data_IF_542816482076
#
_entry.id   IF_542816482076
#
_cell.length_a   1.000
_cell.length_b   1.000
_cell.length_c   1.000
_cell.angle_alpha   90.00
_cell.angle_beta   90.00
_cell.angle_gamma   90.00
#
_symmetry.space_group_name_H-M   'P 1'
#
loop_
_entity.id
_entity.type
_entity.pdbx_description
1 polymer ?
#
# COMPACT_ATOMS: atom_id res chain seq x y z
N UNK A 1 -55.67 -75.17 27.86
CA UNK A 1 -55.26 -74.12 28.57
C UNK A 1 -53.68 -73.18 27.58
N UNK A 2 -53.19 -74.09 26.63
CA UNK A 2 -51.90 -73.81 25.80
C UNK A 2 -51.89 -72.98 24.21
N UNK A 3 -53.20 -72.67 24.43
CA UNK A 3 -53.07 -72.16 22.89
C UNK A 3 -53.36 -70.12 23.33
N UNK A 4 -54.09 -69.56 23.65
CA UNK A 4 -54.27 -68.41 24.39
C UNK A 4 -52.97 -67.80 24.64
N UNK A 5 -51.92 -68.67 25.61
CA UNK A 5 -50.69 -68.12 26.12
C UNK A 5 -49.52 -67.93 24.66
N UNK A 6 -50.07 -68.74 23.61
CA UNK A 6 -48.68 -68.92 22.28
C UNK A 6 -49.66 -67.30 21.57
N UNK A 7 -50.54 -67.06 21.55
CA UNK A 7 -51.06 -66.14 20.66
C UNK A 7 -50.89 -64.75 21.34
N UNK A 8 -50.79 -64.06 22.96
CA UNK A 8 -50.38 -63.23 23.38
C UNK A 8 -49.10 -63.14 23.08
N UNK A 9 -48.23 -63.88 23.22
CA UNK A 9 -46.97 -63.81 23.18
C UNK A 9 -46.46 -63.81 21.65
N UNK A 10 -47.18 -63.97 20.91
CA UNK A 10 -46.77 -63.80 19.47
C UNK A 10 -47.49 -62.23 18.64
N UNK A 11 -48.17 -62.01 19.55
CA UNK A 11 -49.06 -60.42 19.24
C UNK A 11 -48.12 -59.69 19.98
N UNK A 12 -47.59 -59.45 21.06
CA UNK A 12 -46.40 -58.88 22.08
C UNK A 12 -45.11 -58.98 20.94
N UNK A 13 -44.39 -60.13 20.17
CA UNK A 13 -43.62 -59.82 19.76
C UNK A 13 -43.69 -59.40 18.56
N UNK A 14 -44.66 -59.24 17.84
CA UNK A 14 -45.03 -58.25 16.55
C UNK A 14 -45.28 -56.72 16.97
N UNK A 15 -46.14 -56.32 18.17
CA UNK A 15 -46.13 -55.13 18.55
C UNK A 15 -44.23 -54.58 18.89
N UNK A 16 -43.94 -55.43 19.77
CA UNK A 16 -42.03 -54.99 19.94
C UNK A 16 -41.22 -54.64 18.65
N UNK A 17 -41.43 -55.38 17.71
CA UNK A 17 -40.96 -55.20 16.45
C UNK A 17 -41.82 -54.01 15.34
N UNK A 18 -42.85 -53.81 15.31
CA UNK A 18 -43.30 -52.36 15.36
C UNK A 18 -42.62 -51.09 15.69
N UNK A 19 -42.37 -51.07 17.34
CA UNK A 19 -42.04 -50.07 17.93
C UNK A 19 -40.83 -49.97 17.79
N UNK A 20 -39.58 -51.17 17.13
CA UNK A 20 -38.66 -50.98 17.59
C UNK A 20 -38.10 -50.17 15.90
N UNK A 21 -39.18 -51.12 14.68
CA UNK A 21 -38.75 -50.22 13.35
C UNK A 21 -39.28 -48.48 13.67
N UNK A 22 -40.33 -48.24 14.22
CA UNK A 22 -40.23 -46.53 14.07
C UNK A 22 -39.60 -45.94 15.16
N UNK A 23 -38.57 -46.51 16.01
CA UNK A 23 -37.38 -45.83 16.59
C UNK A 23 -36.24 -45.77 15.73
N UNK A 24 -36.05 -46.78 14.83
CA UNK A 24 -34.98 -46.56 14.00
C UNK A 24 -35.52 -45.80 12.58
N UNK A 25 -36.92 -45.67 12.13
CA UNK A 25 -37.12 -44.67 11.75
C UNK A 25 -37.00 -43.20 12.56
N UNK A 26 -37.05 -43.38 12.99
CA UNK A 26 -37.13 -41.86 14.14
C UNK A 26 -35.69 -41.16 14.32
N UNK A 27 -34.83 -42.20 14.53
CA UNK A 27 -33.28 -42.05 14.42
C UNK A 27 -33.11 -42.15 12.94
N UNK A 28 -33.60 -42.57 12.17
CA UNK A 28 -32.56 -42.03 10.60
C UNK A 28 -33.15 -40.44 9.88
N UNK A 29 -34.18 -40.61 10.69
CA UNK A 29 -34.94 -38.88 10.29
C UNK A 29 -34.02 -37.55 10.97
N UNK A 30 -33.71 -38.21 12.47
CA UNK A 30 -33.02 -37.45 13.24
C UNK A 30 -31.56 -36.74 12.57
N UNK A 31 -30.98 -38.12 12.52
CA UNK A 31 -29.76 -37.92 11.57
C UNK A 31 -29.39 -37.44 10.38
N UNK A 32 -30.43 -37.47 9.90
CA UNK A 32 -30.88 -37.03 8.40
C UNK A 32 -30.73 -34.99 8.60
N UNK A 33 -32.13 -34.85 9.29
CA UNK A 33 -31.81 -32.80 9.98
C UNK A 33 -30.44 -32.62 10.38
N UNK A 34 -30.06 -33.32 11.41
CA UNK A 34 -28.82 -33.43 11.58
C UNK A 34 -27.69 -33.05 10.40
N UNK A 35 -27.58 -33.76 9.82
CA UNK A 35 -26.37 -33.47 8.75
C UNK A 35 -27.51 -32.46 7.56
N UNK A 36 -28.45 -32.22 7.43
CA UNK A 36 -28.48 -30.93 6.80
C UNK A 36 -27.98 -29.80 7.33
N UNK A 37 -28.62 -29.62 8.70
CA UNK A 37 -28.28 -28.78 9.53
C UNK A 37 -26.89 -28.14 9.38
N UNK A 38 -25.76 -29.18 9.35
CA UNK A 38 -24.57 -29.30 9.65
C UNK A 38 -23.78 -29.16 7.95
N UNK A 39 -24.11 -29.12 7.17
CA UNK A 39 -24.04 -29.31 5.59
C UNK A 39 -24.51 -27.57 5.38
N UNK A 40 -25.66 -26.97 5.68
CA UNK A 40 -26.29 -26.14 5.28
C UNK A 40 -25.41 -25.03 5.97
N UNK A 41 -24.89 -24.87 7.65
CA UNK A 41 -24.11 -24.39 8.50
C UNK A 41 -23.04 -24.03 7.78
N UNK A 42 -22.11 -25.25 7.58
CA UNK A 42 -20.95 -25.43 6.30
C UNK A 42 -21.16 -24.17 5.07
N UNK A 43 -22.00 -24.37 4.49
CA UNK A 43 -22.80 -23.38 3.00
C UNK A 43 -22.56 -22.07 3.91
N UNK A 44 -23.24 -21.79 4.45
CA UNK A 44 -23.43 -20.05 5.25
C UNK A 44 -21.73 -19.82 5.57
N UNK A 45 -20.80 -20.38 5.96
CA UNK A 45 -19.97 -20.15 6.81
C UNK A 45 -19.26 -19.74 5.46
N UNK A 46 -19.18 -20.25 4.80
CA UNK A 46 -17.91 -20.48 3.08
C UNK A 46 -18.65 -19.20 2.44
N UNK A 47 -19.52 -18.97 2.18
CA UNK A 47 -20.73 -17.58 1.57
C UNK A 47 -19.82 -16.71 2.38
N UNK A 48 -19.97 -16.27 3.55
CA UNK A 48 -19.81 -14.98 4.64
C UNK A 48 -18.25 -15.16 4.38
N UNK A 49 -17.18 -15.89 4.63
CA UNK A 49 -16.20 -16.21 4.02
C UNK A 49 -15.73 -15.54 2.66
N UNK A 50 -16.47 -15.98 1.85
CA UNK A 50 -16.09 -15.44 0.83
C UNK A 50 -16.67 -13.77 0.25
N UNK A 51 -17.13 -13.19 0.93
CA UNK A 51 -18.22 -11.79 1.46
C UNK A 51 -17.20 -11.30 1.86
N UNK A 52 -16.64 -11.73 2.95
CA UNK A 52 -15.54 -11.01 3.80
C UNK A 52 -14.19 -10.60 2.81
N UNK A 53 -14.26 -11.56 2.20
CA UNK A 53 -12.50 -11.35 1.35
C UNK A 53 -13.18 -10.31 0.67
N UNK A 54 -14.34 -10.45 -0.53
CA UNK A 54 -14.75 -9.35 -1.07
C UNK A 54 -14.75 -7.55 -0.67
N UNK A 55 -15.48 -7.83 0.52
CA UNK A 55 -15.22 -6.10 1.02
C UNK A 55 -14.09 -5.81 1.62
N UNK A 56 -13.30 -6.93 1.78
CA UNK A 56 -11.64 -6.76 2.04
C UNK A 56 -11.08 -5.66 0.94
N UNK A 57 -10.97 -6.38 -0.17
CA UNK A 57 -10.62 -5.96 -1.48
C UNK A 57 -11.02 -5.00 -1.75
N UNK A 58 -12.68 -4.36 -2.09
CA UNK A 58 -12.62 -3.73 -2.21
C UNK A 58 -12.41 -2.40 -1.54
N UNK A 59 -12.43 -2.60 -0.25
CA UNK A 59 -12.12 -1.84 0.69
C UNK A 59 -10.27 -1.48 0.31
N UNK A 60 -9.55 -1.83 -0.14
CA UNK A 60 -8.32 -1.83 -0.52
C UNK A 60 -8.55 -0.92 -1.39
N UNK A 61 -9.10 -1.18 -2.82
CA UNK A 61 -9.04 -0.25 -3.68
C UNK A 61 -9.93 0.71 -3.62
N UNK A 62 -11.02 1.16 -2.80
CA UNK A 62 -11.20 2.42 -1.97
C UNK A 62 -9.95 3.22 -1.74
N UNK A 63 -9.08 2.87 -0.99
CA UNK A 63 -8.19 3.28 -0.12
C UNK A 63 -6.79 3.87 -1.19
N UNK A 64 -6.90 2.69 -1.93
CA UNK A 64 -5.93 2.97 -3.20
C UNK A 64 -6.38 4.34 -4.10
N UNK A 65 -7.67 4.42 -4.13
CA UNK A 65 -8.11 5.30 -5.13
C UNK A 65 -8.02 6.89 -4.39
N UNK A 66 -8.51 6.97 -2.99
CA UNK A 66 -8.71 7.90 -2.29
C UNK A 66 -7.03 8.46 -2.21
N UNK A 67 -5.79 7.86 -1.81
CA UNK A 67 -4.55 8.01 -1.79
C UNK A 67 -4.41 8.70 -3.02
N UNK A 68 -4.03 8.23 -4.05
CA UNK A 68 -3.82 8.38 -5.30
C UNK A 68 -4.60 10.15 -5.93
N UNK A 69 -6.23 9.72 -5.59
CA UNK A 69 -7.20 11.32 -5.44
C UNK A 69 -6.06 12.36 -4.99
N UNK A 70 -5.71 12.01 -3.15
CA UNK A 70 -5.28 13.33 -2.83
C UNK A 70 -4.23 13.68 -3.52
N UNK A 71 -3.10 12.53 -4.27
CA UNK A 71 -2.04 12.80 -4.91
C UNK A 71 -2.28 13.79 -5.71
N UNK A 72 -3.30 13.38 -6.95
CA UNK A 72 -3.77 14.05 -7.82
C UNK A 72 -3.60 15.91 -7.80
N UNK A 73 -4.80 15.82 -6.49
CA UNK A 73 -5.51 17.03 -6.09
C UNK A 73 -4.17 18.19 -5.95
N UNK A 74 -2.84 17.46 -4.85
CA UNK A 74 -1.71 18.25 -4.93
C UNK A 74 -1.44 18.71 -5.99
N UNK A 75 -1.00 17.55 -6.93
CA UNK A 75 -0.05 17.80 -8.52
C UNK A 75 -0.60 19.10 -8.96
N UNK A 76 -2.23 18.92 -8.93
CA UNK A 76 -2.89 19.84 -9.48
C UNK A 76 -2.83 21.63 -9.18
N UNK A 77 -2.64 21.31 -7.83
CA UNK A 77 -2.80 23.09 -7.40
C UNK A 77 -0.96 23.69 -7.43
N UNK A 78 -0.07 22.72 -7.39
CA UNK A 78 1.08 23.20 -7.38
C UNK A 78 1.45 22.63 -9.23
N UNK A 79 1.45 22.45 -10.04
CA UNK A 79 2.10 22.29 -11.27
C UNK A 79 2.05 23.33 -12.06
N UNK A 80 3.75 23.11 -12.80
CA UNK A 80 3.32 24.09 -13.62
C UNK A 80 3.98 23.60 -15.01
N UNK A 81 3.39 23.46 -16.11
CA UNK A 81 3.83 23.11 -17.23
C UNK A 81 3.52 21.70 -17.90
N UNK A 82 2.72 21.16 -17.13
CA UNK A 82 2.11 19.45 -17.15
C UNK A 82 0.61 19.53 -18.17
N UNK A 83 0.24 18.71 -19.04
CA UNK A 83 -0.91 18.25 -19.32
C UNK A 83 -1.72 17.70 -18.28
N UNK A 84 -2.87 17.01 -18.75
CA UNK A 84 -3.65 16.26 -17.72
C UNK A 84 -3.42 14.89 -17.69
N UNK A 85 -2.65 14.44 -19.03
CA UNK A 85 -2.36 13.02 -19.18
C UNK A 85 -1.26 13.33 -18.16
N UNK A 86 -0.31 13.87 -18.08
CA UNK A 86 1.22 14.03 -17.80
C UNK A 86 0.81 14.04 -16.21
N UNK A 87 -0.22 14.58 -15.57
CA UNK A 87 -0.49 14.32 -14.39
C UNK A 87 -0.87 13.22 -13.49
N UNK A 88 -2.10 12.37 -14.36
CA UNK A 88 -2.26 11.12 -14.30
C UNK A 88 -1.20 10.36 -14.16
N UNK A 89 -0.46 10.73 -14.93
CA UNK A 89 1.26 9.71 -15.08
C UNK A 89 1.76 9.82 -13.65
N UNK A 90 2.23 11.23 -13.23
CA UNK A 90 2.55 11.94 -12.11
C UNK A 90 2.05 11.09 -10.77
N UNK A 91 0.75 11.17 -10.73
CA UNK A 91 0.01 10.68 -9.87
C UNK A 91 0.28 9.51 -9.42
N UNK A 92 0.27 8.24 -10.57
CA UNK A 92 0.26 7.04 -10.69
C UNK A 92 1.91 6.85 -10.16
N UNK A 93 2.93 7.61 -10.49
CA UNK A 93 4.64 7.12 -10.17
C UNK A 93 4.44 7.33 -8.45
N UNK A 94 4.22 8.71 -8.44
CA UNK A 94 4.47 9.24 -7.34
C UNK A 94 3.68 8.20 -6.24
N UNK A 95 2.67 7.55 -6.27
CA UNK A 95 2.17 6.76 -5.20
C UNK A 95 2.80 5.59 -5.50
N UNK A 96 3.25 4.71 -6.42
CA UNK A 96 3.86 3.45 -6.88
C UNK A 96 5.34 3.52 -6.19
N UNK A 97 6.00 4.59 -6.09
CA UNK A 97 7.04 4.82 -5.61
C UNK A 97 7.18 4.75 -4.20
N UNK A 98 5.90 5.44 -3.68
CA UNK A 98 6.07 6.17 -2.07
C UNK A 98 5.25 3.89 -1.72
N UNK A 99 4.64 3.10 -2.30
CA UNK A 99 4.24 2.08 -1.44
C UNK A 99 5.68 1.25 -1.70
N UNK A 100 6.26 1.52 -3.14
CA UNK A 100 7.45 0.69 -2.77
C UNK A 100 8.63 0.56 -1.93
N UNK A 101 8.77 2.06 -1.69
CA UNK A 101 9.80 2.19 -0.57
C UNK A 101 8.85 2.84 0.80
N UNK A 102 7.95 2.64 0.91
CA UNK A 102 7.10 2.53 2.34
C UNK A 102 6.82 4.36 2.79
N UNK A 103 7.37 4.44 1.75
CA UNK A 103 6.84 6.79 1.98
C UNK A 103 5.62 6.84 2.35
N UNK A 104 5.37 7.98 3.10
CA UNK A 104 4.31 8.77 3.19
C UNK A 104 4.24 9.31 1.82
N UNK A 105 3.12 9.45 0.97
CA UNK A 105 3.01 10.30 -0.20
C UNK A 105 3.38 11.90 0.17
N UNK A 106 3.00 12.08 1.02
CA UNK A 106 2.95 13.32 1.33
C UNK A 106 4.94 14.03 1.86
N UNK A 107 5.32 13.29 2.01
CA UNK A 107 6.75 13.40 2.33
C UNK A 107 7.39 13.57 0.67
N UNK A 108 7.10 12.71 0.02
CA UNK A 108 7.71 12.49 -1.64
C UNK A 108 7.35 13.81 -2.48
N UNK A 109 5.85 14.41 -1.94
CA UNK A 109 5.51 15.52 -2.50
C UNK A 109 5.95 16.52 -2.05
N UNK A 110 6.51 16.68 -0.46
CA UNK A 110 7.28 17.94 -0.16
C UNK A 110 8.44 18.19 -0.31
N UNK A 111 9.54 17.14 -1.05
CA UNK A 111 10.74 17.03 -1.48
C UNK A 111 10.09 17.39 -2.68
N UNK A 112 9.73 17.24 -4.00
CA UNK A 112 9.47 18.12 -4.83
C UNK A 112 9.12 19.24 -5.35
N UNK A 113 8.21 19.52 -4.15
CA UNK A 113 7.93 20.86 -3.94
C UNK A 113 9.27 21.94 -3.58
N UNK A 114 9.89 21.10 -2.65
CA UNK A 114 11.02 21.91 -2.28
C UNK A 114 12.47 22.35 -3.65
N UNK A 115 12.06 20.81 -4.29
CA UNK A 115 13.19 21.12 -5.14
C UNK A 115 12.73 21.94 -6.06
N UNK A 116 11.79 21.69 -6.67
CA UNK A 116 11.44 22.20 -8.23
C UNK A 116 10.00 23.19 -8.35
N UNK A 117 9.32 23.14 -6.81
CA UNK A 117 7.78 23.44 -7.39
C UNK A 117 6.87 22.73 -8.29
N UNK A 118 7.09 21.64 -8.51
CA UNK A 118 6.44 20.95 -9.54
C UNK A 118 6.64 21.61 -10.83
N UNK A 119 7.61 22.45 -11.22
CA UNK A 119 8.17 22.81 -12.63
C UNK A 119 8.82 21.99 -13.63
N UNK A 120 8.12 21.91 -14.69
CA UNK A 120 8.28 20.54 -15.49
C UNK A 120 9.76 21.09 -16.03
N UNK A 121 10.46 20.15 -16.44
CA UNK A 121 11.90 20.83 -17.01
C UNK A 121 12.62 21.72 -16.37
N UNK A 122 12.65 21.60 -14.57
CA UNK A 122 13.68 22.31 -14.27
C UNK A 122 15.05 22.27 -13.96
N UNK A 123 15.65 22.80 -13.85
CA UNK A 123 17.34 23.19 -13.79
C UNK A 123 17.86 23.63 -13.09
N UNK A 124 18.60 23.40 -12.12
CA UNK A 124 19.60 23.84 -11.07
C UNK A 124 20.37 24.82 -11.67
N UNK A 125 20.91 26.02 -11.12
CA UNK A 125 22.46 26.48 -11.55
C UNK A 125 23.87 25.25 -11.09
N UNK A 126 23.68 24.49 -10.14
CA UNK A 126 24.35 23.78 -9.87
C UNK A 126 24.28 21.84 -11.14
N UNK A 127 23.14 22.32 -11.77
CA UNK A 127 23.00 21.27 -13.14
C UNK A 127 22.55 20.13 -12.28
N UNK A 128 21.45 20.29 -11.13
CA UNK A 128 20.42 19.21 -11.44
C UNK A 128 19.20 18.96 -11.84
N UNK A 129 18.53 18.14 -12.49
CA UNK A 129 17.60 18.00 -13.47
C UNK A 129 16.26 17.50 -12.86
N UNK A 130 15.67 17.99 -13.31
CA UNK A 130 14.07 17.39 -13.29
C UNK A 130 13.32 18.00 -11.81
N UNK A 131 11.98 17.06 -11.80
CA UNK A 131 11.06 17.52 -10.68
C UNK A 131 11.65 17.28 -8.92
N UNK A 132 13.14 16.25 -8.84
CA UNK A 132 13.63 15.68 -8.31
C UNK A 132 14.79 16.29 -7.83
N UNK A 133 15.27 17.25 -8.55
CA UNK A 133 16.66 17.91 -9.06
C UNK A 133 17.60 16.65 -8.74
N UNK A 134 17.87 15.50 -9.45
CA UNK A 134 18.58 14.57 -9.80
C UNK A 134 19.83 14.97 -10.39
N UNK A 135 21.00 15.06 -9.83
CA UNK A 135 22.11 15.31 -10.84
C UNK A 135 22.34 13.89 -11.66
N UNK A 136 22.93 14.37 -12.71
CA UNK A 136 23.38 13.22 -13.74
C UNK A 136 24.18 12.60 -13.75
N UNK A 137 25.48 12.93 -12.66
CA UNK A 137 26.52 11.81 -11.79
C UNK A 137 25.79 10.84 -10.90
N UNK A 138 24.49 11.03 -9.90
CA UNK A 138 23.79 10.87 -9.67
C UNK A 138 22.97 9.64 -9.97
N UNK A 139 22.05 10.05 -10.96
CA UNK A 139 21.43 9.31 -12.12
C UNK A 139 22.22 8.31 -12.40
N UNK A 140 23.15 8.93 -12.97
CA UNK A 140 23.93 7.43 -13.86
C UNK A 140 24.55 6.47 -12.49
N UNK A 141 25.12 6.90 -11.79
CA UNK A 141 25.47 6.10 -10.78
C UNK A 141 24.63 4.53 -10.16
N UNK A 142 23.05 5.55 -9.73
CA UNK A 142 22.00 4.89 -9.48
C UNK A 142 21.89 3.67 -10.56
N UNK A 143 21.30 4.32 -11.98
CA UNK A 143 21.22 3.27 -13.14
C UNK A 143 22.08 2.08 -13.06
N UNK A 144 23.41 2.06 -13.16
CA UNK A 144 24.87 1.21 -13.35
C UNK A 144 24.85 0.52 -11.93
N UNK A 145 24.25 0.45 -10.58
CA UNK A 145 24.22 -0.35 -9.83
C UNK A 145 23.08 -1.00 -9.64
N UNK A 146 21.93 -0.86 -10.07
CA UNK A 146 20.46 -1.25 -10.48
C UNK A 146 20.23 -1.66 -11.29
N UNK A 147 21.29 -1.93 -12.53
CA UNK A 147 21.08 -2.47 -13.68
C UNK A 147 19.49 -1.98 -14.57
N UNK A 148 19.43 0.17 -14.05
CA UNK A 148 18.32 0.46 -14.62
C UNK A 148 18.94 0.74 -16.30
N UNK A 149 18.25 1.18 -17.31
CA UNK A 149 18.06 1.61 -19.05
C UNK A 149 18.95 3.29 -18.63
N UNK A 150 19.84 3.51 -18.75
CA UNK A 150 20.47 4.76 -18.78
C UNK A 150 20.74 5.43 -19.96
N UNK A 151 19.54 6.41 -20.31
CA UNK A 151 19.49 7.05 -21.39
C UNK A 151 20.02 8.32 -21.91
N UNK A 152 21.01 8.90 -21.12
CA UNK A 152 21.33 9.87 -21.34
C UNK A 152 20.65 10.62 -20.14
N UNK A 153 21.30 12.21 -19.93
CA UNK A 153 21.35 13.00 -19.09
C UNK A 153 19.60 13.79 -19.45
N UNK A 154 19.33 13.85 -20.34
CA UNK A 154 18.17 14.25 -21.05
C UNK A 154 16.92 13.48 -20.36
N UNK A 155 16.86 12.14 -20.23
CA UNK A 155 16.18 10.74 -19.42
C UNK A 155 15.94 11.43 -18.41
N UNK A 156 16.54 12.57 -17.11
CA UNK A 156 16.12 13.29 -16.19
C UNK A 156 14.93 13.96 -16.10
N UNK A 157 14.79 14.51 -17.75
CA UNK A 157 13.31 15.55 -17.98
C UNK A 157 12.09 14.62 -18.03
N UNK A 158 12.15 13.21 -18.16
CA UNK A 158 10.97 12.63 -18.09
C UNK A 158 10.36 12.65 -16.67
N UNK A 159 9.36 12.97 -16.44
CA UNK A 159 8.72 13.26 -15.14
C UNK A 159 9.39 11.98 -13.85
N UNK A 160 8.50 10.60 -14.42
CA UNK A 160 8.22 9.24 -14.05
C UNK A 160 9.69 8.46 -13.43
N UNK A 161 10.78 8.96 -14.67
CA UNK A 161 12.20 8.77 -14.43
C UNK A 161 12.56 9.00 -13.32
N UNK A 162 12.60 10.57 -13.44
CA UNK A 162 12.96 11.29 -12.42
C UNK A 162 12.83 10.83 -11.37
N UNK A 163 11.20 10.89 -11.09
CA UNK A 163 11.18 10.63 -9.73
C UNK A 163 11.33 9.17 -8.83
N UNK A 164 11.64 8.48 -9.70
CA UNK A 164 12.04 6.66 -9.69
C UNK A 164 13.33 6.58 -9.05
N UNK A 165 14.17 7.62 -9.89
CA UNK A 165 15.54 7.79 -9.82
C UNK A 165 15.58 8.31 -7.96
N UNK A 166 14.82 9.49 -7.95
CA UNK A 166 14.76 10.73 -6.86
C UNK A 166 14.66 9.72 -5.44
N UNK A 167 13.38 8.81 -5.76
CA UNK A 167 12.63 7.95 -5.10
C UNK A 167 13.87 7.54 -4.24
N UNK A 168 14.11 6.55 -4.89
CA UNK A 168 15.57 5.17 -5.11
C UNK A 168 16.63 6.08 -4.61
N UNK A 169 17.15 6.98 -4.86
CA UNK A 169 18.09 7.77 -3.98
C UNK A 169 18.05 8.38 -2.73
N UNK A 170 16.77 8.52 -2.50
CA UNK A 170 16.71 9.25 -0.65
C UNK A 170 16.41 7.81 -0.29
N UNK A 171 15.80 6.66 -0.99
CA UNK A 171 15.30 5.03 -0.24
C UNK A 171 17.20 4.75 0.47
N UNK A 172 18.25 4.61 -0.20
CA UNK A 172 19.75 4.72 -0.38
C UNK A 172 20.20 5.53 0.96
N UNK A 173 19.90 6.75 0.61
CA UNK A 173 20.23 7.60 2.06
C UNK A 173 19.53 7.33 3.18
N UNK A 174 18.53 6.75 2.88
CA UNK A 174 17.84 6.46 4.56
C UNK A 174 18.29 4.96 5.16
N UNK A 175 18.95 4.20 3.93
CA UNK A 175 18.93 2.97 4.63
C UNK A 175 20.73 3.08 4.66
N UNK A 176 21.25 4.35 4.30
CA UNK A 176 22.79 4.46 4.80
C UNK A 176 22.61 5.19 6.18
N UNK A 177 21.88 6.21 6.41
CA UNK A 177 22.23 6.69 7.66
C UNK A 177 20.96 6.64 8.66
N UNK A 178 20.31 5.55 8.37
CA UNK A 178 18.69 4.99 9.27
C UNK A 178 18.23 5.80 10.14
N UNK A 179 18.21 7.13 8.92
CA UNK A 179 17.51 8.69 9.62
C UNK A 179 16.92 9.65 8.80
N UNK A 180 15.57 9.36 8.64
CA UNK A 180 14.87 10.48 7.49
C UNK A 180 15.33 11.94 7.04
N UNK A 181 15.80 12.30 8.41
CA UNK A 181 16.32 13.70 8.31
C UNK A 181 17.64 13.97 8.14
N UNK A 182 18.39 13.31 8.64
CA UNK A 182 19.75 12.81 8.06
C UNK A 182 19.71 12.85 6.21
N UNK A 183 18.62 11.89 5.92
CA UNK A 183 18.90 11.35 4.56
C UNK A 183 18.25 12.50 3.46
N UNK A 184 16.86 13.40 4.52
CA UNK A 184 16.53 14.74 3.48
C UNK A 184 17.88 15.69 3.48
N UNK A 185 19.05 16.13 4.63
CA UNK A 185 20.05 16.44 4.38
C UNK A 185 21.42 15.92 3.16
N UNK A 186 21.44 14.52 3.33
CA UNK A 186 22.17 14.54 2.44
C UNK A 186 21.92 14.37 1.00
N UNK A 187 20.55 14.38 0.57
CA UNK A 187 20.20 14.13 -0.48
C UNK A 187 20.20 15.97 -1.14
N UNK A 188 20.09 16.32 -0.49
CA UNK A 188 20.64 18.16 -0.97
C UNK A 188 22.23 18.52 -1.25
N UNK A 189 23.39 17.97 -0.02
CA UNK A 189 24.06 18.35 0.38
C UNK A 189 25.07 17.36 -0.12
N UNK A 190 24.62 16.34 -0.50
CA UNK A 190 25.40 14.82 -0.88
C UNK A 190 26.02 14.26 -0.16
N UNK A 191 26.03 12.77 0.28
CA UNK A 191 26.23 11.71 1.48
C UNK A 191 27.38 11.87 1.91
N UNK A 192 28.40 12.43 1.29
CA UNK A 192 30.17 12.39 1.18
C UNK A 192 30.13 13.72 2.31
N UNK A 193 29.20 14.58 1.81
CA UNK A 193 29.68 15.74 2.67
C UNK A 193 28.56 15.83 4.25
N UNK A 194 27.78 14.94 4.42
CA UNK A 194 27.23 15.01 5.37
C UNK A 194 28.17 13.88 6.13
N UNK A 195 28.70 12.78 5.58
CA UNK A 195 29.57 11.97 6.41
C UNK A 195 30.49 12.97 6.89
N UNK A 196 31.29 13.44 6.38
CA UNK A 196 32.18 14.56 6.50
C UNK A 196 32.03 15.36 7.98
N UNK A 197 30.85 15.97 8.08
CA UNK A 197 30.11 17.23 8.96
C UNK A 197 29.82 16.00 10.12
N UNK A 198 29.15 14.67 10.02
CA UNK A 198 29.27 13.88 11.28
C UNK A 198 29.90 13.25 11.77
N UNK A 199 31.55 12.82 11.31
CA UNK A 199 32.63 12.79 11.76
C UNK A 199 33.68 14.09 12.60
N UNK A 200 33.49 15.19 11.68
CA UNK A 200 33.71 16.41 12.34
C UNK A 200 33.26 16.78 13.49
N UNK A 201 31.88 16.78 13.59
CA UNK A 201 30.86 16.92 14.77
C UNK A 201 30.79 18.53 14.03
N UNK A 202 30.74 18.69 13.23
CA UNK A 202 30.14 20.43 12.59
C UNK A 202 28.50 20.19 12.63
N UNK A 203 28.09 21.47 12.55
CA UNK A 203 26.63 21.74 12.99
C UNK A 203 25.77 21.64 11.54
N UNK A 204 24.83 20.76 11.23
CA UNK A 204 24.76 20.44 9.85
C UNK A 204 23.34 21.32 9.35
N UNK A 205 23.77 21.89 8.08
CA UNK A 205 22.69 22.32 7.53
C UNK A 205 21.38 22.29 7.78
N UNK A 206 20.92 22.73 8.07
CA UNK A 206 19.28 22.58 8.54
C UNK A 206 17.93 23.55 7.39
N UNK A 207 18.58 24.21 6.40
CA UNK A 207 17.63 24.98 5.84
C UNK A 207 16.97 23.74 5.02
N UNK A 208 17.31 23.16 4.26
CA UNK A 208 16.51 22.86 3.10
C UNK A 208 15.47 21.65 4.05
N UNK A 209 16.20 21.19 4.61
CA UNK A 209 15.20 19.72 5.93
C UNK A 209 14.22 20.69 6.16
N UNK A 210 14.44 22.05 6.71
CA UNK A 210 13.40 23.05 7.48
C UNK A 210 12.24 23.24 6.27
N UNK A 211 12.82 23.47 4.92
CA UNK A 211 11.59 23.80 4.22
C UNK A 211 10.78 22.53 3.91
N UNK A 212 11.51 21.42 3.63
CA UNK A 212 10.68 19.92 3.50
C UNK A 212 10.13 19.59 4.43
N UNK A 213 10.35 19.96 6.05
CA UNK A 213 9.43 19.37 6.72
C UNK A 213 7.94 20.88 7.03
N UNK A 214 8.41 21.43 6.34
CA UNK A 214 7.39 23.58 6.14
C UNK A 214 6.47 22.93 5.17
N UNK A 215 6.63 22.11 4.05
CA UNK A 215 6.37 21.93 2.93
C UNK A 215 4.83 20.48 3.61
N UNK A 216 5.54 19.69 4.18
CA UNK A 216 4.95 18.26 4.93
C UNK A 216 3.85 18.81 5.31
N UNK A 217 3.56 19.54 6.55
CA UNK A 217 3.04 20.05 7.24
C UNK A 217 2.27 20.92 6.82
N UNK A 218 2.36 21.42 6.02
CA UNK A 218 1.61 22.51 5.09
C UNK A 218 0.42 21.43 4.17
N UNK A 219 1.11 20.48 3.39
CA UNK A 219 0.22 19.44 2.57
C UNK A 219 -0.83 18.81 3.91
N UNK A 220 -0.20 18.28 4.99
CA UNK A 220 -0.90 17.70 5.75
C UNK A 220 -2.28 18.37 5.98
N UNK A 221 -2.00 19.23 6.75
CA UNK A 221 -2.39 20.43 6.99
C UNK A 221 -4.08 20.63 6.26
N UNK A 222 -3.45 20.98 4.78
CA UNK A 222 -4.41 20.89 3.93
C UNK A 222 -5.30 20.10 3.05
N UNK A 223 -4.56 18.48 3.15
CA UNK A 223 -4.86 17.62 2.25
C UNK A 223 -5.35 16.38 3.17
N UNK A 224 -4.93 16.42 4.50
CA UNK A 224 -4.52 15.12 5.23
C UNK A 224 -5.31 15.68 6.69
N UNK A 225 -6.34 16.39 6.77
CA UNK A 225 -6.53 17.09 8.03
C UNK A 225 -6.82 15.88 9.31
N UNK A 226 -6.41 16.12 10.59
CA UNK A 226 -6.58 14.93 11.36
C UNK A 226 -8.41 14.90 11.48
N UNK A 227 -8.81 14.07 11.51
CA UNK A 227 -10.48 13.58 11.74
C UNK A 227 -11.21 14.31 13.01
N UNK A 228 -11.38 14.97 13.19
CA UNK A 228 -11.82 15.29 14.16
C UNK A 228 -13.19 14.44 15.31
#
# INVERSE_FOLDING_TARGET
MTLGVKLIRKSGILVSKYISTLLILLYMAQTAVIVYLVRDRYNLQKIQSEQEMQIKEQQQTINEMEEKLKILKIIEDFQVGFKDQEIGELTNVIYEESKKYSYDPLLLLSLILTESCFRKGQISEMGALGLMQVKPSVGYDLCQRRGLNWKGELSLFEPAFNIQLGSLYLFELILKFKDVKKAIIAYNVGENALELWLKTGEKLPSHFLSEVVKKYKELKEKYDPPQG
#
